data_IF_061823272072
#
_entry.id   IF_061823272072
#
_cell.length_a   1.000
_cell.length_b   1.000
_cell.length_c   1.000
_cell.angle_alpha   90.00
_cell.angle_beta   90.00
_cell.angle_gamma   90.00
#
_symmetry.space_group_name_H-M   'P 1'
#
loop_
_entity.id
_entity.type
_entity.pdbx_description
1 polymer ?
#
# COMPACT_ATOMS: atom_id res chain seq x y z
N UNK A 1 -10.87 -14.20 49.74
CA UNK A 1 -9.37 -13.19 48.90
C UNK A 1 -9.10 -14.07 48.60
N UNK A 2 -9.00 -14.44 47.38
CA UNK A 2 -8.29 -15.73 46.60
C UNK A 2 -6.30 -15.18 46.32
N UNK A 3 -5.46 -15.48 47.07
CA UNK A 3 -4.30 -14.81 47.00
C UNK A 3 -3.89 -15.68 45.42
N UNK A 4 -3.47 -15.09 44.36
CA UNK A 4 -2.61 -15.74 43.15
C UNK A 4 -1.45 -16.51 43.53
N UNK A 5 -0.69 -17.65 42.87
CA UNK A 5 -0.08 -18.28 43.41
C UNK A 5 1.07 -17.84 42.41
N UNK A 6 2.41 -18.13 43.65
CA UNK A 6 3.84 -17.63 42.84
C UNK A 6 3.82 -18.32 41.70
N UNK A 7 3.22 -19.24 41.04
CA UNK A 7 3.15 -20.29 39.89
C UNK A 7 2.87 -19.32 38.79
N UNK A 8 1.27 -18.65 39.22
CA UNK A 8 0.88 -17.51 38.05
C UNK A 8 1.24 -16.70 37.81
N UNK A 9 2.55 -15.96 38.87
CA UNK A 9 3.35 -14.66 38.45
C UNK A 9 4.29 -15.27 37.21
N UNK A 10 5.15 -16.28 37.90
CA UNK A 10 6.08 -17.26 37.12
C UNK A 10 5.70 -17.31 35.56
N UNK A 11 4.62 -18.24 35.40
CA UNK A 11 3.85 -18.38 34.30
C UNK A 11 3.64 -16.72 33.43
N UNK A 12 3.32 -15.64 33.97
CA UNK A 12 2.96 -14.68 33.43
C UNK A 12 4.12 -13.73 32.98
N UNK A 13 5.56 -13.99 33.73
CA UNK A 13 6.47 -13.03 33.56
C UNK A 13 7.76 -13.90 32.63
N UNK A 14 7.24 -15.31 32.25
CA UNK A 14 7.41 -16.17 31.08
C UNK A 14 6.98 -15.68 30.09
N UNK A 15 5.22 -15.87 29.85
CA UNK A 15 5.00 -15.16 28.73
C UNK A 15 5.02 -13.79 27.90
N UNK A 16 5.54 -13.03 29.28
CA UNK A 16 5.88 -11.45 28.05
C UNK A 16 7.45 -11.87 27.85
N UNK A 17 7.63 -12.72 28.31
CA UNK A 17 9.56 -12.73 27.84
C UNK A 17 9.07 -13.23 26.43
N UNK A 18 7.96 -14.33 26.08
CA UNK A 18 8.76 -14.82 24.31
C UNK A 18 7.94 -13.84 23.44
N UNK A 19 7.28 -12.63 24.23
CA UNK A 19 6.72 -12.16 22.71
C UNK A 19 8.22 -11.03 22.40
N UNK A 20 9.32 -11.55 21.87
CA UNK A 20 10.21 -10.68 21.79
C UNK A 20 10.33 -10.69 20.16
N UNK A 21 9.25 -10.24 19.39
CA UNK A 21 9.63 -9.85 18.04
C UNK A 21 10.63 -9.54 17.52
N UNK A 22 11.81 -10.59 17.04
CA UNK A 22 12.74 -10.63 16.08
C UNK A 22 12.40 -9.24 14.81
N UNK A 23 12.49 -7.61 15.04
CA UNK A 23 12.72 -6.53 14.67
C UNK A 23 13.55 -5.91 14.13
N UNK A 24 14.38 -6.35 13.47
CA UNK A 24 15.76 -5.89 12.96
C UNK A 24 16.22 -5.78 11.70
N UNK A 25 16.86 -4.69 11.29
CA UNK A 25 17.40 -5.37 9.28
C UNK A 25 17.36 -6.31 8.56
N UNK A 26 18.38 -7.02 10.01
CA UNK A 26 18.60 -8.46 8.55
C UNK A 26 17.32 -9.21 8.16
N UNK A 27 16.58 -9.52 9.20
CA UNK A 27 15.61 -9.85 9.17
C UNK A 27 14.21 -9.23 7.97
N UNK A 28 14.21 -7.80 7.88
CA UNK A 28 13.49 -6.87 7.13
C UNK A 28 14.70 -7.64 5.58
N UNK A 29 15.22 -7.49 5.67
CA UNK A 29 16.18 -7.55 4.56
C UNK A 29 16.03 -9.34 3.64
N UNK A 30 16.08 -9.92 4.84
CA UNK A 30 16.07 -11.32 4.92
C UNK A 30 14.44 -11.99 3.78
N UNK A 31 13.28 -10.88 4.49
CA UNK A 31 11.90 -10.84 4.22
C UNK A 31 11.44 -10.80 2.51
N UNK A 32 13.05 -10.22 2.02
CA UNK A 32 12.08 -10.02 0.34
C UNK A 32 13.47 -10.68 -0.59
N UNK A 33 14.43 -10.88 0.35
CA UNK A 33 16.01 -11.88 -0.42
C UNK A 33 15.70 -12.85 -1.35
N UNK A 34 14.56 -13.64 -0.77
CA UNK A 34 14.21 -14.40 -1.73
C UNK A 34 13.35 -14.58 -3.01
N UNK A 35 13.12 -13.20 -3.03
CA UNK A 35 11.82 -12.95 -4.26
C UNK A 35 12.39 -12.34 -5.38
N UNK A 36 12.67 -13.35 -6.29
CA UNK A 36 13.24 -13.53 -7.27
C UNK A 36 12.19 -12.77 -8.68
N UNK A 37 12.93 -11.50 -8.98
CA UNK A 37 11.52 -10.95 -9.90
C UNK A 37 10.95 -12.01 -11.52
N UNK A 38 12.10 -12.51 -11.69
CA UNK A 38 11.68 -13.63 -13.13
C UNK A 38 11.57 -14.97 -12.71
N UNK A 39 11.22 -15.18 -11.11
CA UNK A 39 10.76 -16.48 -10.99
C UNK A 39 9.05 -16.51 -11.18
N UNK A 40 8.32 -17.47 -11.94
CA UNK A 40 7.08 -17.75 -11.65
C UNK A 40 6.11 -17.44 -10.64
N UNK A 41 6.78 -17.45 -9.04
CA UNK A 41 6.43 -17.61 -8.17
C UNK A 41 6.28 -16.22 -7.77
N UNK A 42 7.13 -15.27 -8.37
CA UNK A 42 7.31 -13.79 -7.48
C UNK A 42 6.44 -13.24 -6.74
N UNK A 43 5.52 -12.66 -7.57
CA UNK A 43 3.78 -12.16 -7.16
C UNK A 43 3.13 -13.46 -5.63
N UNK A 44 3.41 -14.01 -5.73
CA UNK A 44 3.27 -15.20 -4.20
C UNK A 44 4.69 -14.79 -3.18
N UNK A 45 5.53 -14.58 -3.79
CA UNK A 45 6.99 -14.49 -3.03
C UNK A 45 6.16 -13.07 -2.37
N UNK A 46 6.53 -12.19 -2.71
CA UNK A 46 6.62 -10.76 -2.84
C UNK A 46 5.22 -10.32 -1.98
N UNK A 47 4.24 -10.97 -2.01
CA UNK A 47 2.75 -10.50 -1.12
C UNK A 47 3.24 -11.20 0.17
N UNK A 48 3.76 -12.61 0.13
CA UNK A 48 4.25 -13.52 1.50
C UNK A 48 5.22 -11.80 2.11
N UNK A 49 6.18 -11.71 1.24
CA UNK A 49 7.02 -10.98 2.05
C UNK A 49 6.84 -9.11 2.51
N UNK A 50 5.65 -8.84 2.16
CA UNK A 50 4.54 -7.89 2.56
C UNK A 50 3.83 -7.87 3.70
N UNK A 51 3.56 -9.02 3.44
CA UNK A 51 2.56 -9.35 5.07
C UNK A 51 3.03 -9.35 5.73
N UNK A 52 4.30 -10.48 5.95
CA UNK A 52 5.88 -10.43 7.45
C UNK A 52 6.13 -8.83 7.39
N UNK A 53 6.00 -8.04 7.04
CA UNK A 53 6.82 -6.58 6.70
C UNK A 53 5.97 -5.81 7.67
N UNK A 54 4.97 -6.23 7.53
CA UNK A 54 3.74 -5.62 8.31
C UNK A 54 4.27 -5.25 10.15
N UNK A 55 4.92 -6.38 10.31
CA UNK A 55 5.22 -5.66 12.12
C UNK A 55 6.30 -4.58 12.49
N UNK A 56 6.95 -4.11 11.05
CA UNK A 56 7.40 -3.17 10.70
C UNK A 56 6.65 -2.00 10.82
N UNK A 57 5.40 -2.25 10.74
CA UNK A 57 4.76 -0.67 10.66
C UNK A 57 4.93 0.71 11.37
N UNK A 58 4.55 -0.51 12.93
CA UNK A 58 4.66 0.55 14.06
C UNK A 58 6.13 0.75 14.39
N UNK A 59 7.31 -0.07 13.83
CA UNK A 59 8.88 0.65 14.40
C UNK A 59 9.28 1.03 13.67
N UNK A 60 8.84 1.15 12.00
CA UNK A 60 9.93 1.62 10.77
C UNK A 60 11.15 0.33 10.86
N UNK A 61 11.77 0.88 9.90
CA UNK A 61 13.16 0.10 9.93
C UNK A 61 14.17 1.60 9.66
N UNK A 62 14.35 2.38 10.85
CA UNK A 62 15.88 3.31 10.86
C UNK A 62 16.90 2.84 10.19
N UNK A 63 17.65 1.88 10.02
CA UNK A 63 18.83 1.57 8.93
C UNK A 63 18.15 1.92 7.37
N UNK A 64 17.23 1.61 7.01
CA UNK A 64 16.67 2.22 5.88
C UNK A 64 16.39 3.73 5.90
N UNK A 65 16.19 4.19 6.92
CA UNK A 65 15.56 5.70 6.54
C UNK A 65 14.13 5.12 7.16
N UNK A 66 13.43 4.53 6.94
CA UNK A 66 12.06 3.89 6.94
C UNK A 66 11.19 4.65 8.69
N UNK A 67 10.58 5.27 8.10
CA UNK A 67 9.98 5.96 9.82
C UNK A 67 8.67 4.92 10.16
N UNK A 68 8.28 4.90 11.25
CA UNK A 68 7.09 4.15 11.65
C UNK A 68 6.04 4.70 10.87
N UNK A 69 4.91 4.06 10.40
CA UNK A 69 3.98 4.13 9.72
C UNK A 69 2.51 4.19 9.77
N UNK A 70 2.27 3.34 10.90
CA UNK A 70 1.13 2.99 11.93
C UNK A 70 1.49 3.56 13.37
N UNK A 71 1.26 5.22 13.77
CA UNK A 71 0.13 5.68 13.12
C UNK A 71 0.49 6.66 12.24
N UNK A 72 -0.41 6.73 10.79
CA UNK A 72 -0.04 7.45 10.33
C UNK A 72 -0.40 8.79 10.30
N UNK A 73 0.16 10.41 10.31
CA UNK A 73 -0.08 11.46 10.64
C UNK A 73 -0.04 12.43 9.57
N UNK A 74 -1.28 13.01 8.83
CA UNK A 74 -0.34 14.09 7.68
C UNK A 74 -1.42 15.40 8.28
N UNK A 75 -0.63 16.46 8.14
CA UNK A 75 -0.83 17.73 8.42
C UNK A 75 -2.34 18.14 7.93
N UNK A 76 -2.69 17.83 6.16
CA UNK A 76 -3.24 18.53 5.56
C UNK A 76 -3.30 16.72 4.14
N UNK A 77 -4.27 16.61 3.72
CA UNK A 77 -4.85 15.54 2.67
C UNK A 77 -5.99 16.19 1.91
N UNK A 78 -5.60 17.08 1.11
CA UNK A 78 -6.76 17.40 -0.57
C UNK A 78 -6.85 16.22 -1.59
N UNK A 79 -8.20 15.90 -1.29
CA UNK A 79 -8.85 15.18 -2.62
C UNK A 79 -10.01 15.66 -3.18
N UNK A 80 -9.57 15.95 -4.67
CA UNK A 80 -10.18 16.40 -5.67
C UNK A 80 -10.87 15.44 -6.65
N UNK A 81 -12.18 15.07 -6.86
CA UNK A 81 -13.13 14.19 -7.78
C UNK A 81 -13.93 14.75 -8.20
N UNK A 82 -14.30 14.55 -9.63
CA UNK A 82 -15.36 15.12 -10.26
C UNK A 82 -15.45 14.16 -11.78
N UNK A 83 -17.00 14.80 -12.12
CA UNK A 83 -17.11 14.26 -13.18
C UNK A 83 -18.56 15.39 -14.26
N UNK A 84 -19.20 14.52 -14.85
CA UNK A 84 -19.75 16.39 -15.67
C UNK A 84 -20.68 16.49 -15.27
N UNK A 85 -21.52 16.01 -14.15
CA UNK A 85 -22.44 16.12 -13.38
C UNK A 85 -21.86 16.70 -12.06
N UNK A 86 -20.89 16.54 -11.44
CA UNK A 86 -20.99 16.18 -10.03
C UNK A 86 -19.41 16.72 -9.74
N UNK A 87 -18.96 17.49 -8.78
CA UNK A 87 -17.66 17.60 -8.27
C UNK A 87 -17.44 18.25 -7.24
N UNK A 88 -16.26 17.78 -6.40
CA UNK A 88 -16.22 17.70 -4.76
C UNK A 88 -14.31 18.18 -4.90
N UNK A 89 -14.22 18.92 -3.66
CA UNK A 89 -12.90 19.29 -3.28
C UNK A 89 -13.53 18.62 -1.68
N UNK A 90 -12.52 18.06 -1.10
CA UNK A 90 -12.35 17.64 0.23
C UNK A 90 -11.27 17.85 0.72
N UNK A 91 -10.94 18.50 1.82
CA UNK A 91 -9.88 19.14 2.23
C UNK A 91 -10.04 18.55 4.22
N UNK A 92 -9.06 17.79 4.24
CA UNK A 92 -8.92 16.83 5.77
C UNK A 92 -7.64 17.88 6.54
N UNK A 93 -7.97 17.44 7.75
CA UNK A 93 -6.50 18.98 8.52
C UNK A 93 -6.41 17.95 9.70
N UNK A 94 -5.38 17.46 9.90
CA UNK A 94 -4.71 16.94 11.08
C UNK A 94 -5.06 15.14 10.73
N UNK A 95 -5.05 14.57 9.72
CA UNK A 95 -5.48 13.21 9.73
C UNK A 95 -4.83 12.33 10.51
N UNK A 96 -5.22 11.11 11.28
CA UNK A 96 -4.31 10.73 11.56
C UNK A 96 -5.11 9.11 11.39
N UNK A 97 -4.25 8.32 11.02
CA UNK A 97 -5.07 6.44 10.09
C UNK A 97 -4.00 5.92 10.80
N UNK A 98 -4.79 4.57 11.52
CA UNK A 98 -4.35 3.82 12.80
C UNK A 98 -5.12 2.36 11.82
N UNK A 99 -4.07 1.53 12.18
CA UNK A 99 -4.27 -0.15 11.85
C UNK A 99 -3.86 -0.80 10.44
N UNK A 100 -2.85 -0.43 10.03
CA UNK A 100 -2.02 -0.45 8.61
C UNK A 100 -1.28 -1.83 9.58
N UNK A 101 -1.26 -1.92 10.40
CA UNK A 101 -0.34 -3.03 11.57
C UNK A 101 -1.33 -4.77 11.21
N UNK A 102 -3.02 -4.22 11.31
CA UNK A 102 -3.68 -5.09 10.81
C UNK A 102 -4.17 -5.68 9.63
N UNK A 103 -3.90 -4.84 8.66
CA UNK A 103 -4.08 -4.77 7.14
C UNK A 103 -3.35 -6.51 6.39
N UNK A 104 -4.05 -7.11 5.91
CA UNK A 104 -3.35 -8.26 5.10
C UNK A 104 -3.58 -7.80 3.71
N UNK A 105 -2.28 -8.07 2.94
CA UNK A 105 -1.75 -7.84 1.52
C UNK A 105 -2.62 -8.49 0.76
N UNK A 106 -3.63 -8.70 -0.12
CA UNK A 106 -4.31 -9.16 -1.14
C UNK A 106 -4.04 -8.82 -2.68
N UNK A 107 -3.34 -9.80 -2.97
CA UNK A 107 -2.86 -9.43 -4.56
C UNK A 107 -3.89 -9.66 -4.94
N UNK A 108 -4.90 -9.04 -6.15
CA UNK A 108 -5.50 -9.27 -7.10
C UNK A 108 -5.15 -8.89 -8.16
N UNK A 109 -4.83 -9.65 -9.12
CA UNK A 109 -4.00 -9.00 -10.48
C UNK A 109 -5.48 -7.95 -11.10
N UNK A 110 -5.29 -6.72 -11.14
CA UNK A 110 -6.12 -6.01 -12.00
C UNK A 110 -5.81 -6.14 -13.11
N UNK A 111 -5.82 -7.52 -14.19
CA UNK A 111 -5.25 -7.27 -15.63
C UNK A 111 -6.27 -6.29 -15.99
N UNK A 112 -6.27 -5.12 -16.09
CA UNK A 112 -7.02 -4.19 -17.19
C UNK A 112 -7.69 -4.78 -17.95
N UNK A 113 -8.47 -5.73 -19.04
CA UNK A 113 -8.56 -6.04 -20.58
C UNK A 113 -8.11 -4.81 -21.01
N UNK A 114 -6.88 -5.31 -22.29
CA UNK A 114 -5.75 -4.62 -22.94
C UNK A 114 -6.87 -4.46 -23.74
N UNK A 115 -7.52 -3.14 -24.12
CA UNK A 115 -8.67 -2.39 -24.89
C UNK A 115 -7.68 -2.92 -26.25
N UNK A 116 -7.76 -3.61 -27.43
CA UNK A 116 -7.14 -3.69 -28.26
C UNK A 116 -7.48 -2.03 -28.90
N UNK A 117 -6.20 -1.33 -28.91
CA UNK A 117 -6.47 0.18 -29.90
C UNK A 117 -6.93 0.29 -30.88
N UNK A 118 -8.11 0.29 -31.71
CA UNK A 118 -8.70 -0.24 -32.52
C UNK A 118 -7.93 0.97 -33.67
N UNK A 119 -7.19 0.85 -34.32
CA UNK A 119 -6.18 1.31 -34.61
C UNK A 119 -6.94 2.22 -36.55
N UNK A 120 -7.64 3.54 -35.75
CA UNK A 120 -7.99 4.37 -36.62
C UNK A 120 -6.77 4.81 -37.72
N UNK A 121 -6.53 3.63 -38.98
CA UNK A 121 -5.99 4.06 -40.27
C UNK A 121 -6.39 5.62 -40.18
N UNK A 122 -5.66 6.40 -40.16
CA UNK A 122 -5.73 8.21 -40.23
C UNK A 122 -5.59 7.85 -42.05
N UNK A 123 -6.51 7.95 -42.82
CA UNK A 123 -6.47 8.54 -43.97
C UNK A 123 -5.46 9.40 -44.41
N UNK A 124 -4.10 9.80 -45.10
CA UNK A 124 -3.07 10.34 -45.23
C UNK A 124 -3.47 11.23 -45.89
N UNK A 125 -4.32 12.85 -46.02
CA UNK A 125 -4.32 13.56 -46.97
C UNK A 125 -3.54 14.85 -46.21
N UNK A 126 -2.15 15.08 -46.63
CA UNK A 126 -1.38 15.91 -46.13
C UNK A 126 -1.95 17.59 -45.80
N UNK A 127 -1.41 18.25 -45.27
CA UNK A 127 -0.49 19.69 -45.43
C UNK A 127 0.13 19.81 -44.10
N UNK A 128 1.23 20.78 -43.86
CA UNK A 128 1.83 20.89 -42.93
C UNK A 128 1.25 22.56 -42.19
N UNK A 129 0.77 22.09 -40.71
CA UNK A 129 1.02 23.77 -39.98
C UNK A 129 1.80 23.80 -38.33
N UNK A 130 2.66 24.53 -38.37
CA UNK A 130 3.25 24.42 -37.28
C UNK A 130 2.42 25.75 -36.20
N UNK A 131 2.86 25.06 -34.69
CA UNK A 131 2.24 25.79 -33.80
C UNK A 131 1.06 26.03 -33.18
N UNK A 132 1.06 25.47 -32.00
CA UNK A 132 0.28 25.98 -30.52
C UNK A 132 0.23 24.85 -29.79
N UNK A 133 -0.08 25.54 -28.37
CA UNK A 133 0.73 25.17 -27.54
C UNK A 133 -0.05 24.40 -26.12
N UNK A 134 -0.16 23.42 -25.23
CA UNK A 134 -0.34 23.08 -24.10
C UNK A 134 -1.15 22.00 -24.02
N UNK A 135 -0.93 20.50 -24.19
CA UNK A 135 -2.02 19.79 -23.35
C UNK A 135 -2.16 18.68 -23.01
N UNK A 136 -1.85 18.96 -21.37
CA UNK A 136 -2.69 18.36 -20.57
C UNK A 136 -1.94 16.47 -20.30
N UNK A 137 -1.17 16.33 -19.57
CA UNK A 137 -0.72 15.10 -18.39
C UNK A 137 -2.64 14.57 -18.67
N UNK A 138 -2.64 13.62 -19.15
CA UNK A 138 -3.55 12.77 -18.42
C UNK A 138 -3.49 11.69 -17.22
N UNK A 139 -4.00 11.79 -15.99
CA UNK A 139 -4.35 11.15 -15.00
C UNK A 139 -5.22 10.30 -14.94
N UNK A 140 -4.91 8.79 -14.97
CA UNK A 140 -5.34 7.92 -14.90
C UNK A 140 -7.10 7.42 -14.00
N UNK A 141 -7.59 6.83 -14.98
CA UNK A 141 -8.80 6.66 -14.29
C UNK A 141 -9.07 5.57 -13.23
N UNK A 142 -8.89 4.91 -12.15
CA UNK A 142 -9.26 4.03 -11.31
C UNK A 142 -10.69 3.88 -11.00
N UNK A 143 -11.40 3.16 -11.89
CA UNK A 143 -13.22 2.56 -11.60
C UNK A 143 -12.83 1.92 -10.07
N UNK A 144 -13.31 2.44 -9.25
CA UNK A 144 -13.84 1.71 -8.34
C UNK A 144 -15.02 1.54 -8.30
N UNK A 145 -14.71 -0.13 -8.29
CA UNK A 145 -16.61 -1.14 -8.48
C UNK A 145 -17.21 -0.97 -6.68
N UNK A 146 -17.87 -0.16 -6.47
CA UNK A 146 -18.82 -0.44 -5.28
C UNK A 146 -19.57 -1.92 -4.87
N UNK A 147 -18.77 -2.97 -4.48
CA UNK A 147 -19.22 -3.61 -4.06
C UNK A 147 -20.22 -3.34 -2.66
N UNK A 148 -21.41 -3.48 -2.54
CA UNK A 148 -22.39 -3.20 -2.02
C UNK A 148 -22.71 -4.19 -0.88
N UNK A 149 -22.45 -4.16 0.97
CA UNK A 149 -23.16 -4.59 1.48
C UNK A 149 -22.44 -4.95 3.02
#
# INVERSE_FOLDING_TARGET
>A
MQALSPAFLLVLGVHLAIAQDNLNFNNFVDTFANCKWDSPDFDTCIKGALNTCRTYFKTGVPELSISPFDPFFAKEVVQTRGGSNFNYKLKLINVSEYGWSDSIEQQKQAVAPVQPVLSRKVARRGVRVPGEDDEQEHRQQGSMESDSL
#
